data_IF_729850416616
#
_entry.id   IF_729850416616
#
_cell.length_a   1.000
_cell.length_b   1.000
_cell.length_c   1.000
_cell.angle_alpha   90.00
_cell.angle_beta   90.00
_cell.angle_gamma   90.00
#
_symmetry.space_group_name_H-M   'P 1'
#
loop_
_entity.id
_entity.type
_entity.pdbx_description
1 polymer ?
#
# COMPACT_ATOMS: atom_id res chain seq x y z
N UNK A 1 -10.79 3.12 -28.78
CA UNK A 1 -12.03 2.38 -27.62
C UNK A 1 -11.50 1.57 -26.01
N UNK A 2 -10.33 0.87 -26.41
CA UNK A 2 -9.78 0.20 -24.95
C UNK A 2 -9.65 1.21 -24.19
N UNK A 3 -8.66 2.33 -24.55
CA UNK A 3 -7.72 2.85 -23.39
C UNK A 3 -9.29 4.15 -22.94
N UNK A 4 -10.38 4.50 -23.67
CA UNK A 4 -11.67 5.30 -23.26
C UNK A 4 -11.93 4.41 -22.08
N UNK A 5 -12.34 3.37 -22.58
CA UNK A 5 -12.91 1.95 -21.90
C UNK A 5 -12.63 1.60 -20.49
N UNK A 6 -11.21 1.88 -20.36
CA UNK A 6 -10.09 1.53 -18.94
C UNK A 6 -10.51 3.40 -18.26
N UNK A 7 -10.56 4.38 -18.78
CA UNK A 7 -10.48 5.59 -17.82
C UNK A 7 -12.05 5.95 -17.47
N UNK A 8 -12.77 5.24 -18.16
CA UNK A 8 -14.32 4.88 -17.82
C UNK A 8 -14.60 4.18 -16.70
N UNK A 9 -13.72 2.91 -16.31
CA UNK A 9 -14.04 1.76 -15.54
C UNK A 9 -13.16 2.22 -14.35
N UNK A 10 -12.02 3.10 -14.42
CA UNK A 10 -11.51 3.71 -13.16
C UNK A 10 -11.65 5.00 -12.58
N UNK A 11 -12.56 5.82 -13.35
CA UNK A 11 -13.26 7.12 -13.34
C UNK A 11 -12.26 7.90 -13.53
N UNK A 12 -12.68 9.24 -12.83
CA UNK A 12 -11.70 10.56 -13.50
C UNK A 12 -10.72 10.78 -12.67
N UNK A 13 -10.15 9.73 -11.60
CA UNK A 13 -8.52 10.19 -11.03
C UNK A 13 -8.09 8.74 -11.38
N UNK A 14 -8.07 8.04 -13.14
CA UNK A 14 -7.40 7.62 -13.67
C UNK A 14 -6.83 8.20 -15.35
N UNK A 15 -6.22 8.27 -15.36
CA UNK A 15 -5.72 8.85 -16.85
C UNK A 15 -5.19 7.78 -17.97
N UNK A 16 -5.61 7.91 -18.82
CA UNK A 16 -5.26 6.70 -19.71
C UNK A 16 -4.82 7.83 -20.71
N UNK A 17 -3.36 7.06 -21.37
CA UNK A 17 -3.10 7.82 -22.38
C UNK A 17 -1.57 6.79 -23.93
N UNK A 18 -1.74 7.94 -24.73
CA UNK A 18 -1.02 6.62 -25.94
C UNK A 18 -0.31 7.69 -26.66
N UNK A 19 1.15 6.88 -26.38
CA UNK A 19 2.21 8.08 -27.18
C UNK A 19 2.82 6.99 -28.29
N UNK A 20 2.29 7.83 -29.62
CA UNK A 20 2.89 7.11 -31.03
C UNK A 20 4.34 7.14 -31.39
N UNK A 21 4.90 6.28 -31.40
CA UNK A 21 6.81 6.39 -31.35
C UNK A 21 7.35 6.31 -32.79
N UNK A 22 6.31 5.95 -33.75
CA UNK A 22 7.14 6.28 -34.94
C UNK A 22 6.97 7.52 -35.69
N UNK A 23 6.08 8.37 -35.13
CA UNK A 23 6.19 9.92 -35.77
C UNK A 23 7.07 10.56 -35.05
N UNK A 24 7.20 12.01 -34.60
CA UNK A 24 7.78 13.15 -34.23
C UNK A 24 7.19 12.49 -32.75
N UNK A 25 8.91 12.19 -32.18
CA UNK A 25 9.20 11.83 -30.70
C UNK A 25 8.67 13.08 -29.44
N UNK A 26 8.60 14.59 -30.39
CA UNK A 26 8.67 15.56 -29.47
C UNK A 26 7.25 16.13 -29.48
N UNK A 27 5.92 15.35 -29.84
CA UNK A 27 4.51 15.80 -30.12
C UNK A 27 3.63 13.90 -30.15
N UNK A 28 4.74 13.36 -29.54
CA UNK A 28 4.33 11.14 -29.40
C UNK A 28 2.55 11.64 -28.84
N UNK A 29 2.65 12.33 -27.69
CA UNK A 29 0.70 11.99 -27.17
C UNK A 29 0.32 12.75 -28.34
N UNK A 30 -0.70 10.97 -28.42
CA UNK A 30 -1.84 10.62 -29.75
C UNK A 30 -3.19 11.07 -28.88
N UNK A 31 -3.17 10.55 -27.88
CA UNK A 31 -4.12 9.98 -27.14
C UNK A 31 -4.33 10.38 -25.40
N UNK A 32 -4.92 10.85 -24.74
CA UNK A 32 -5.07 11.00 -23.60
C UNK A 32 -6.64 11.28 -22.83
N UNK A 33 -7.00 10.61 -21.81
CA UNK A 33 -7.99 10.64 -20.98
C UNK A 33 -7.82 11.13 -19.69
N UNK A 34 -8.37 11.94 -19.16
CA UNK A 34 -8.62 12.79 -17.68
C UNK A 34 -7.40 13.33 -17.49
N UNK A 35 -6.15 13.76 -18.44
CA UNK A 35 -5.49 14.40 -19.04
C UNK A 35 -4.47 15.81 -17.90
N UNK A 36 -5.93 16.70 -16.64
CA UNK A 36 -5.85 16.80 -15.82
C UNK A 36 -5.05 16.82 -14.65
N UNK A 37 -4.82 15.25 -14.99
CA UNK A 37 -3.95 14.48 -13.71
C UNK A 37 -2.78 14.62 -13.09
N UNK A 38 -1.96 14.32 -14.63
CA UNK A 38 -0.14 15.37 -14.99
C UNK A 38 -0.61 16.51 -15.76
N UNK A 39 -1.21 17.08 -16.16
CA UNK A 39 -1.51 17.98 -16.24
C UNK A 39 -0.83 18.48 -17.67
N UNK A 40 -1.10 16.92 -18.97
CA UNK A 40 -0.49 17.03 -20.20
C UNK A 40 -1.63 16.84 -21.32
N UNK A 41 -1.42 17.09 -22.56
CA UNK A 41 -2.59 17.31 -23.36
C UNK A 41 -1.86 16.73 -24.99
N UNK A 42 -2.89 16.13 -25.71
CA UNK A 42 -2.34 15.45 -27.33
C UNK A 42 -1.46 16.70 -27.84
N UNK A 43 -0.27 16.04 -28.41
CA UNK A 43 0.78 16.74 -28.99
C UNK A 43 2.17 17.09 -28.19
N UNK A 44 2.23 16.79 -26.54
CA UNK A 44 2.84 16.52 -25.80
C UNK A 44 4.17 15.64 -26.26
N UNK A 45 5.43 16.32 -26.04
CA UNK A 45 6.35 15.31 -25.83
C UNK A 45 6.46 13.98 -24.92
N UNK A 46 7.58 13.45 -24.89
CA UNK A 46 7.89 12.18 -24.11
C UNK A 46 8.10 12.74 -22.63
N UNK A 47 7.78 11.90 -21.18
CA UNK A 47 7.85 11.56 -19.76
C UNK A 47 9.44 11.15 -19.97
N UNK A 48 10.32 11.68 -18.99
CA UNK A 48 11.61 10.64 -18.22
C UNK A 48 11.22 8.90 -18.70
N UNK A 49 10.27 8.58 -18.13
CA UNK A 49 9.98 6.93 -18.54
C UNK A 49 9.81 6.88 -19.49
N UNK A 50 9.42 7.19 -20.98
CA UNK A 50 9.18 6.90 -22.18
C UNK A 50 10.53 7.15 -22.97
N UNK A 51 11.74 8.10 -22.73
CA UNK A 51 12.83 8.53 -22.86
C UNK A 51 13.23 7.15 -22.14
N UNK A 52 13.37 6.87 -21.29
CA UNK A 52 13.98 5.69 -20.28
C UNK A 52 14.12 4.55 -21.48
N UNK A 53 12.38 4.15 -21.60
CA UNK A 53 12.43 2.79 -22.28
C UNK A 53 12.85 2.65 -23.68
N UNK A 54 13.11 4.27 -24.44
CA UNK A 54 13.16 3.75 -25.60
C UNK A 54 14.92 3.86 -26.00
N UNK A 55 15.86 3.96 -24.35
CA UNK A 55 17.12 3.89 -24.43
C UNK A 55 17.58 2.45 -23.72
N UNK A 56 16.90 2.14 -23.14
CA UNK A 56 16.81 0.77 -22.44
C UNK A 56 15.95 -0.46 -22.71
N UNK A 57 15.90 -0.48 -24.13
CA UNK A 57 14.55 -1.83 -24.29
C UNK A 57 15.10 -3.40 -24.07
N UNK A 58 15.05 -3.71 -23.29
CA UNK A 58 15.23 -5.01 -22.73
C UNK A 58 14.54 -6.20 -23.29
N UNK A 59 13.33 -5.66 -24.17
CA UNK A 59 12.42 -7.16 -24.50
C UNK A 59 11.08 -7.23 -23.34
N UNK A 60 11.13 -6.92 -22.57
CA UNK A 60 9.69 -6.48 -21.92
C UNK A 60 8.83 -5.92 -22.13
N UNK A 61 7.32 -6.78 -21.71
CA UNK A 61 6.03 -6.30 -22.45
C UNK A 61 5.81 -4.40 -21.61
N UNK A 62 6.65 -4.27 -20.36
CA UNK A 62 5.71 -2.72 -20.30
C UNK A 62 6.53 -2.92 -18.76
N UNK A 63 6.40 -2.31 -17.86
CA UNK A 63 6.73 -1.27 -16.53
C UNK A 63 5.28 -1.42 -15.75
N UNK A 64 5.49 -2.20 -14.51
CA UNK A 64 4.03 -2.08 -14.49
C UNK A 64 3.95 -1.72 -12.55
N UNK A 65 2.77 -0.79 -12.03
CA UNK A 65 2.52 -0.53 -10.46
C UNK A 65 3.83 0.04 -10.24
N UNK A 66 4.37 1.09 -11.16
CA UNK A 66 5.48 2.20 -10.31
C UNK A 66 5.00 2.92 -9.63
N UNK A 67 5.69 3.85 -8.84
CA UNK A 67 5.68 4.93 -8.28
C UNK A 67 5.75 6.18 -9.11
N UNK A 68 4.68 7.47 -9.49
CA UNK A 68 5.48 8.65 -10.03
C UNK A 68 4.81 9.47 -9.21
N UNK A 69 6.07 10.43 -9.21
CA UNK A 69 5.02 12.04 -8.78
C UNK A 69 4.52 13.21 -9.93
N UNK A 70 3.92 13.90 -9.39
CA UNK A 70 3.60 14.91 -10.67
C UNK A 70 4.19 16.24 -10.21
N UNK A 71 4.56 17.39 -10.55
CA UNK A 71 5.39 18.42 -9.99
C UNK A 71 4.04 19.20 -8.77
N UNK A 72 2.93 19.00 -9.36
CA UNK A 72 2.28 19.83 -7.79
C UNK A 72 1.98 18.27 -7.14
N UNK A 73 2.89 17.24 -7.07
CA UNK A 73 2.67 16.40 -5.58
C UNK A 73 1.74 15.25 -5.39
N UNK A 74 1.41 15.53 -6.40
CA UNK A 74 0.55 14.03 -6.19
C UNK A 74 1.45 13.00 -6.74
N UNK A 75 0.52 11.60 -6.10
CA UNK A 75 0.85 10.20 -6.08
C UNK A 75 0.50 9.29 -6.94
N UNK A 76 1.31 9.02 -8.08
CA UNK A 76 0.44 7.99 -9.00
C UNK A 76 1.02 6.88 -8.68
N UNK A 77 0.18 5.46 -9.03
CA UNK A 77 0.67 4.53 -9.50
C UNK A 77 0.35 4.57 -10.81
N UNK A 78 1.59 4.25 -11.65
CA UNK A 78 1.64 4.39 -12.75
C UNK A 78 2.09 2.93 -13.68
N UNK A 79 1.56 2.73 -14.86
CA UNK A 79 1.72 1.46 -15.54
C UNK A 79 1.97 1.89 -17.03
N UNK A 80 3.21 1.21 -17.73
CA UNK A 80 3.67 1.66 -19.44
C UNK A 80 3.59 0.25 -20.13
N UNK A 81 2.43 -0.09 -20.97
CA UNK A 81 2.56 -1.22 -21.74
C UNK A 81 3.18 -0.80 -23.14
N UNK A 82 3.61 -2.03 -23.81
CA UNK A 82 4.66 -1.51 -24.86
C UNK A 82 3.93 -2.21 -25.81
N UNK A 83 3.88 -1.81 -27.10
CA UNK A 83 3.34 -2.25 -28.16
C UNK A 83 3.95 -2.34 -29.15
N UNK A 84 4.52 -3.33 -29.23
CA UNK A 84 5.49 -3.94 -30.70
C UNK A 84 4.84 -3.76 -32.18
N UNK A 85 5.44 -3.39 -33.05
CA UNK A 85 5.01 -3.89 -34.53
C UNK A 85 5.84 -5.02 -34.73
N UNK A 86 5.77 -5.80 -36.05
CA UNK A 86 5.98 -6.98 -36.21
C UNK A 86 7.28 -7.33 -36.68
N UNK A 87 8.50 -6.29 -36.83
CA UNK A 87 9.99 -6.31 -36.58
C UNK A 87 10.31 -6.24 -35.46
N UNK A 88 9.49 -6.19 -33.88
CA UNK A 88 9.70 -6.61 -32.65
C UNK A 88 10.15 -4.91 -31.95
N UNK A 89 10.01 -4.27 -33.26
CA UNK A 89 10.00 -2.08 -31.85
C UNK A 89 9.02 -1.83 -31.35
N UNK A 90 9.48 -1.21 -30.45
CA UNK A 90 8.11 -0.12 -29.57
C UNK A 90 7.59 0.62 -30.56
N UNK A 91 6.63 0.37 -30.96
CA UNK A 91 5.30 1.27 -32.04
C UNK A 91 4.76 2.25 -31.09
N UNK A 92 4.13 2.00 -30.07
CA UNK A 92 2.92 2.92 -29.10
C UNK A 92 3.55 2.10 -27.61
N UNK A 93 3.13 2.98 -26.62
CA UNK A 93 3.42 2.98 -25.36
C UNK A 93 1.66 3.63 -24.63
N UNK A 94 1.16 2.18 -24.00
CA UNK A 94 0.04 2.71 -23.74
C UNK A 94 0.08 3.26 -22.08
N UNK A 95 -0.33 4.31 -21.32
CA UNK A 95 0.15 4.30 -20.39
C UNK A 95 -1.05 4.43 -19.07
N UNK A 96 -1.02 3.84 -18.01
CA UNK A 96 -2.25 4.31 -17.27
C UNK A 96 -1.42 4.99 -16.24
N UNK A 97 -2.17 6.06 -15.42
CA UNK A 97 -1.66 6.73 -14.18
C UNK A 97 -2.76 6.63 -13.19
N UNK A 98 -3.26 5.65 -12.24
CA UNK A 98 -3.88 6.18 -11.36
C UNK A 98 -3.46 6.99 -9.79
N UNK A 99 -4.16 8.43 -9.58
CA UNK A 99 -4.29 9.62 -8.71
C UNK A 99 -4.52 8.25 -7.86
N UNK A 100 -3.61 8.09 -6.91
CA UNK A 100 -3.57 7.34 -5.29
C UNK A 100 -3.48 8.26 -4.45
N UNK A 101 -2.98 9.77 -4.38
CA UNK A 101 -2.86 10.54 -3.35
C UNK A 101 -3.45 11.07 -2.30
N UNK A 102 -4.88 10.97 -2.30
CA UNK A 102 -5.68 10.51 -0.86
C UNK A 102 -5.74 9.15 -0.40
N UNK A 103 -5.42 8.32 -1.26
CA UNK A 103 -5.41 7.37 -0.47
C UNK A 103 -4.12 6.66 0.05
N UNK A 104 -2.94 7.51 -0.08
CA UNK A 104 -1.84 7.67 0.46
C UNK A 104 -1.83 8.59 1.83
N UNK A 105 -2.52 9.65 2.06
CA UNK A 105 -3.16 10.48 2.79
C UNK A 105 -4.25 9.69 4.15
N UNK A 106 -4.71 8.54 3.16
CA UNK A 106 -5.96 8.27 4.10
C UNK A 106 -4.76 7.08 5.33
N UNK A 107 -3.91 6.19 4.21
CA UNK A 107 -2.89 5.33 5.31
C UNK A 107 -2.36 5.97 6.49
N UNK A 108 -1.89 7.12 5.61
CA UNK A 108 -1.23 7.48 7.00
C UNK A 108 -1.97 8.07 8.08
N UNK A 109 -2.64 8.93 7.96
CA UNK A 109 -3.96 8.95 8.93
C UNK A 109 -4.55 7.53 9.81
N UNK A 110 -4.91 6.75 9.03
CA UNK A 110 -5.12 5.21 9.73
C UNK A 110 -3.47 4.55 10.45
N UNK A 111 -2.75 4.72 9.86
CA UNK A 111 -1.66 4.40 10.60
C UNK A 111 -1.19 5.10 11.75
N UNK A 112 -1.39 6.61 11.63
CA UNK A 112 -1.44 7.62 12.93
C UNK A 112 -2.40 7.46 14.21
N UNK A 113 -3.45 6.89 13.79
CA UNK A 113 -4.51 6.24 14.67
C UNK A 113 -4.18 4.89 15.60
N UNK A 114 -3.68 3.82 15.11
CA UNK A 114 -3.20 2.99 14.96
C UNK A 114 -2.05 2.57 15.69
N UNK A 115 -1.05 3.48 15.50
CA UNK A 115 0.28 3.49 15.99
C UNK A 115 0.30 3.85 17.41
N UNK A 116 0.08 3.20 18.62
CA UNK A 116 0.59 3.30 19.86
C UNK A 116 1.80 4.22 20.11
N UNK A 117 2.96 4.01 19.28
CA UNK A 117 4.84 4.30 19.55
C UNK A 117 5.04 3.06 20.44
N UNK A 118 3.89 2.03 20.75
CA UNK A 118 4.86 0.99 21.78
C UNK A 118 5.45 0.20 20.55
N UNK A 119 6.22 -0.73 20.58
CA UNK A 119 6.86 -1.66 19.92
C UNK A 119 6.32 -2.79 20.50
N UNK A 120 6.06 -3.03 21.36
CA UNK A 120 5.36 -4.64 21.84
C UNK A 120 3.40 -4.51 21.16
N UNK A 121 3.14 -4.83 20.10
CA UNK A 121 1.54 -5.42 19.95
C UNK A 121 1.49 -6.68 20.32
N UNK A 122 2.21 -6.91 21.57
CA UNK A 122 1.89 -8.17 22.30
C UNK A 122 0.71 -7.81 23.36
N UNK A 123 0.45 -6.83 23.80
CA UNK A 123 -0.76 -6.95 24.81
C UNK A 123 -1.61 -5.48 24.75
N UNK A 124 -2.81 -5.78 23.75
CA UNK A 124 -3.74 -4.60 23.90
C UNK A 124 -4.67 -4.86 25.57
N UNK A 125 -4.34 -3.83 26.48
CA UNK A 125 -4.88 -3.70 27.73
C UNK A 125 -6.06 -3.56 27.90
N UNK A 126 -6.89 -4.67 28.40
CA UNK A 126 -8.23 -4.78 28.37
C UNK A 126 -8.71 -3.96 29.75
N UNK A 127 -9.79 -2.90 28.87
CA UNK A 127 -10.30 -1.92 30.17
C UNK A 127 -11.01 -2.70 30.84
N UNK A 128 -11.32 -3.03 32.34
CA UNK A 128 -12.34 -3.68 32.88
C UNK A 128 -12.86 -3.08 33.85
N UNK A 129 -14.15 -3.21 33.72
CA UNK A 129 -15.37 -2.30 34.48
C UNK A 129 -15.10 -2.65 36.16
N UNK A 130 -14.61 -3.75 36.51
CA UNK A 130 -14.87 -4.42 38.14
C UNK A 130 -13.14 -5.28 38.54
N UNK A 131 -13.28 -5.00 39.25
CA UNK A 131 -11.87 -5.89 40.37
C UNK A 131 -12.30 -7.33 40.18
N UNK A 132 -13.35 -8.09 40.31
CA UNK A 132 -13.32 -9.23 39.79
C UNK A 132 -13.40 -9.69 38.57
N UNK A 133 -13.53 -9.16 37.09
CA UNK A 133 -13.48 -9.06 35.57
C UNK A 133 -11.75 -9.25 35.78
N UNK A 134 -10.76 -8.25 36.47
CA UNK A 134 -9.60 -7.89 36.13
C UNK A 134 -8.78 -9.33 36.92
N UNK A 135 -9.70 -9.64 37.69
CA UNK A 135 -8.90 -11.19 38.79
C UNK A 135 -9.17 -12.41 38.07
N UNK A 136 -10.16 -12.18 37.35
CA UNK A 136 -10.44 -13.43 36.49
C UNK A 136 -9.93 -13.24 35.05
N UNK A 137 -9.25 -12.35 34.18
CA UNK A 137 -8.89 -12.17 33.17
C UNK A 137 -7.23 -12.50 33.62
N UNK A 138 -6.65 -12.16 34.97
CA UNK A 138 -5.31 -12.53 35.24
C UNK A 138 -5.35 -13.72 35.47
N UNK A 139 -6.29 -14.36 36.01
CA UNK A 139 -6.12 -15.88 35.81
C UNK A 139 -6.14 -16.78 34.76
N UNK A 140 -6.75 -16.12 33.88
CA UNK A 140 -6.85 -16.74 32.45
C UNK A 140 -5.08 -16.48 31.85
N UNK A 141 -4.92 -15.50 31.70
CA UNK A 141 -3.50 -15.20 31.43
C UNK A 141 -2.56 -15.91 31.80
N UNK A 142 -2.23 -16.21 33.15
CA UNK A 142 -1.80 -17.02 34.23
C UNK A 142 -1.94 -18.83 33.71
N UNK A 143 -2.89 -19.17 33.45
CA UNK A 143 -3.61 -20.63 33.03
C UNK A 143 -2.76 -20.52 31.30
N UNK A 144 -2.86 -19.65 30.88
CA UNK A 144 -2.58 -19.79 28.98
C UNK A 144 -0.63 -20.00 29.44
N UNK A 145 -0.37 -18.52 30.30
CA UNK A 145 1.23 -18.91 30.43
C UNK A 145 1.98 -20.11 31.41
N UNK A 146 1.12 -20.90 31.79
CA UNK A 146 1.40 -22.08 32.41
C UNK A 146 1.23 -23.27 31.21
N UNK A 147 -0.12 -22.90 30.32
CA UNK A 147 -0.21 -24.06 29.78
C UNK A 147 -1.51 -24.80 30.17
N UNK A 148 -1.64 -24.96 31.41
CA UNK A 148 -3.07 -25.86 32.09
C UNK A 148 -4.14 -25.07 32.98
N UNK A 149 -5.35 -25.68 33.14
CA UNK A 149 -6.01 -24.92 34.20
C UNK A 149 -5.73 -24.91 35.66
N UNK A 150 -6.21 -24.12 36.02
CA UNK A 150 -5.53 -23.90 37.59
C UNK A 150 -5.96 -25.31 38.33
N UNK A 151 -6.87 -25.89 38.33
CA UNK A 151 -7.14 -27.56 38.66
C UNK A 151 -6.66 -28.79 38.36
N UNK A 152 -5.56 -28.22 36.98
CA UNK A 152 -4.67 -29.42 36.62
C UNK A 152 -3.16 -29.11 36.92
N UNK A 153 -3.30 -28.05 37.69
CA UNK A 153 -1.69 -27.52 38.03
C UNK A 153 -1.39 -28.49 39.05
N UNK A 154 -0.03 -29.12 38.90
CA UNK A 154 0.96 -29.63 40.10
C UNK A 154 1.58 -28.04 41.01
N UNK A 155 2.07 -28.68 42.15
CA UNK A 155 2.77 -27.94 43.75
C UNK A 155 3.59 -27.05 42.71
N UNK A 156 4.38 -27.03 41.98
CA UNK A 156 5.31 -26.13 41.09
C UNK A 156 4.62 -25.41 40.43
N UNK A 157 3.60 -25.71 39.42
CA UNK A 157 3.16 -25.09 38.43
C UNK A 157 1.93 -23.87 39.31
N UNK A 158 1.13 -24.28 40.08
CA UNK A 158 0.87 -23.35 41.06
C UNK A 158 1.38 -22.09 41.63
N UNK A 159 3.05 -22.42 42.15
CA UNK A 159 3.74 -21.83 42.52
C UNK A 159 4.53 -20.57 41.48
N UNK A 160 4.41 -21.15 40.44
CA UNK A 160 4.77 -20.57 39.30
C UNK A 160 3.60 -19.38 38.90
N UNK A 161 2.86 -19.52 38.70
CA UNK A 161 1.16 -19.11 38.48
C UNK A 161 1.13 -18.30 39.69
N UNK A 162 1.53 -18.08 40.71
CA UNK A 162 1.29 -17.43 42.02
C UNK A 162 2.57 -16.83 41.84
N UNK A 163 3.59 -16.51 41.67
CA UNK A 163 4.83 -15.95 41.46
C UNK A 163 4.07 -14.87 40.41
N UNK A 164 3.83 -15.07 39.06
CA UNK A 164 3.40 -14.52 37.96
C UNK A 164 2.44 -13.26 38.41
N UNK A 165 1.24 -13.75 39.18
CA UNK A 165 0.16 -13.11 39.57
C UNK A 165 1.16 -11.89 40.60
N UNK A 166 1.72 -11.97 41.21
CA UNK A 166 2.72 -11.27 42.61
C UNK A 166 3.74 -9.83 41.39
N UNK A 167 4.09 -10.61 40.22
CA UNK A 167 4.96 -9.69 39.72
C UNK A 167 4.60 -9.11 38.46
N UNK A 168 3.36 -9.04 38.47
CA UNK A 168 1.90 -8.21 37.55
C UNK A 168 1.41 -6.88 38.23
N UNK A 169 1.72 -7.07 39.75
CA UNK A 169 1.31 -6.22 40.87
C UNK A 169 1.98 -5.41 40.78
N UNK A 170 3.44 -5.13 40.19
CA UNK A 170 4.69 -4.37 40.84
C UNK A 170 4.96 -3.27 39.73
N UNK A 171 4.78 -3.60 38.54
CA UNK A 171 4.91 -3.24 37.70
C UNK A 171 3.95 -2.04 37.27
N UNK A 172 3.07 -1.52 38.16
CA UNK A 172 1.84 -0.50 38.33
C UNK A 172 2.88 0.81 39.54
N UNK A 173 3.78 0.88 39.80
CA UNK A 173 3.96 1.54 41.06
C UNK A 173 5.01 2.71 40.22
#
# INVERSE_FOLDING_TARGET
KSAHGLAVQFGPSCEVLIHDLQGDINSSLVYIENGTITNRHVGDGPSHVVLDVLSHDDGSEGRFGYLTKTKDGRILKSSTMYIRDDTGRIAYLLGINQDITEFVMMHRLLDSLVNTGQEDAGSVEKITTSVSELLDDLLLDVERLVGKPGPLMNKVERLKAISCLLYTSDAAD
#
